data_IF_673743900141
#
_entry.id   IF_673743900141
#
_cell.length_a   1.000
_cell.length_b   1.000
_cell.length_c   1.000
_cell.angle_alpha   90.00
_cell.angle_beta   90.00
_cell.angle_gamma   90.00
#
_symmetry.space_group_name_H-M   'P 1'
#
loop_
_entity.id
_entity.type
_entity.pdbx_description
1 polymer ?
#
# COMPACT_ATOMS: atom_id res chain seq x y z
N UNK A 1 28.53 19.76 -17.45
CA UNK A 1 28.07 20.64 -17.28
C UNK A 1 27.73 21.40 -18.56
N UNK A 2 26.88 20.71 -19.20
CA UNK A 2 25.82 21.10 -20.23
C UNK A 2 24.24 21.31 -19.94
N UNK A 3 23.88 22.40 -19.88
CA UNK A 3 22.34 22.71 -19.12
C UNK A 3 21.70 22.21 -20.20
N UNK A 4 20.90 20.97 -20.41
CA UNK A 4 19.59 20.68 -21.27
C UNK A 4 18.36 21.34 -20.82
N UNK A 5 18.52 22.66 -20.97
CA UNK A 5 17.39 23.64 -20.48
C UNK A 5 16.26 23.99 -21.73
N UNK A 6 15.79 22.39 -22.50
CA UNK A 6 14.75 22.13 -23.65
C UNK A 6 14.12 21.30 -23.11
N UNK A 7 12.86 21.70 -22.75
CA UNK A 7 11.64 21.37 -22.67
C UNK A 7 11.07 19.71 -23.24
N UNK A 8 10.99 18.28 -22.54
CA UNK A 8 11.14 17.77 -23.44
C UNK A 8 10.20 17.65 -23.91
N UNK A 9 10.18 16.96 -25.20
CA UNK A 9 9.06 17.17 -26.60
C UNK A 9 8.35 16.00 -26.51
N UNK A 10 7.08 16.49 -26.34
CA UNK A 10 5.70 15.60 -26.36
C UNK A 10 6.10 14.14 -26.96
N UNK A 11 6.75 13.92 -27.89
CA UNK A 11 7.69 12.36 -28.25
C UNK A 11 8.91 11.99 -27.05
N UNK A 12 9.47 12.54 -26.62
CA UNK A 12 10.34 12.07 -25.64
C UNK A 12 9.45 11.81 -24.42
N UNK A 13 8.58 12.44 -24.29
CA UNK A 13 7.30 12.61 -22.67
C UNK A 13 6.59 10.86 -22.88
N UNK A 14 5.81 10.82 -24.11
CA UNK A 14 5.26 9.78 -24.88
C UNK A 14 6.09 8.30 -24.65
N UNK A 15 7.45 8.57 -25.26
CA UNK A 15 8.41 7.52 -25.39
C UNK A 15 9.02 7.07 -23.92
N UNK A 16 9.28 7.82 -22.89
CA UNK A 16 9.52 8.39 -21.35
C UNK A 16 8.49 7.28 -20.74
N UNK A 17 7.40 7.43 -20.98
CA UNK A 17 5.84 6.93 -20.57
C UNK A 17 5.82 5.24 -21.11
N UNK A 18 6.02 4.59 -22.20
CA UNK A 18 6.24 3.87 -23.31
C UNK A 18 7.79 2.87 -22.34
N UNK A 19 8.48 3.32 -22.13
CA UNK A 19 10.02 3.26 -20.95
C UNK A 19 9.49 3.21 -19.58
N UNK A 20 8.44 3.23 -19.14
CA UNK A 20 8.06 3.27 -17.74
C UNK A 20 8.71 4.41 -17.00
N UNK A 21 9.42 5.23 -17.07
CA UNK A 21 10.10 6.05 -16.97
C UNK A 21 8.87 7.15 -16.59
N UNK A 22 8.06 7.23 -15.73
CA UNK A 22 6.50 8.35 -15.82
C UNK A 22 6.86 8.93 -14.22
N UNK A 23 6.95 10.32 -14.32
CA UNK A 23 7.54 11.32 -13.09
C UNK A 23 6.42 10.99 -12.29
N UNK A 24 7.25 10.53 -10.48
CA UNK A 24 5.97 10.27 -9.67
C UNK A 24 6.12 11.32 -8.72
N UNK A 25 5.46 12.01 -8.16
CA UNK A 25 5.50 13.20 -7.31
C UNK A 25 5.35 12.04 -5.97
N UNK A 26 5.94 12.12 -5.35
CA UNK A 26 5.77 11.21 -4.40
C UNK A 26 5.00 12.07 -3.10
N UNK A 27 5.12 12.87 -3.23
CA UNK A 27 3.91 14.27 -2.49
C UNK A 27 1.90 13.91 -2.66
N UNK A 28 2.04 13.63 -4.33
CA UNK A 28 0.93 13.28 -4.84
C UNK A 28 0.27 11.83 -4.73
N UNK A 29 1.36 11.01 -4.44
CA UNK A 29 0.93 9.44 -4.41
C UNK A 29 0.58 9.01 -2.84
N UNK A 30 1.57 10.40 -2.09
CA UNK A 30 0.39 9.77 -0.52
C UNK A 30 -0.15 10.53 -0.08
N UNK A 31 -0.63 12.02 -0.75
CA UNK A 31 -1.62 12.83 -0.83
C UNK A 31 -3.53 11.87 -0.86
N UNK A 32 -3.52 11.03 -2.38
CA UNK A 32 -4.11 10.10 -3.06
C UNK A 32 -4.44 9.14 -2.33
N UNK A 33 -3.38 8.00 -1.47
CA UNK A 33 -2.96 7.03 -0.36
C UNK A 33 -3.57 7.14 0.54
N UNK A 34 -3.50 8.34 1.76
CA UNK A 34 -4.56 9.37 2.45
C UNK A 34 -5.55 9.33 2.35
N UNK A 35 -6.07 10.17 1.10
CA UNK A 35 -7.41 10.09 1.17
C UNK A 35 -8.20 8.47 0.54
N UNK A 36 -7.33 7.82 -0.48
CA UNK A 36 -8.10 6.65 -0.66
C UNK A 36 -8.38 5.18 1.27
N UNK A 37 -7.18 5.64 1.58
CA UNK A 37 -7.15 5.04 2.91
C UNK A 37 -8.19 5.99 3.85
N UNK A 38 -8.73 6.82 4.10
CA UNK A 38 -9.44 7.20 4.44
C UNK A 38 -10.85 7.07 4.04
N UNK A 39 -11.25 6.99 3.06
CA UNK A 39 -12.70 6.50 2.23
C UNK A 39 -12.91 5.41 2.74
N UNK A 40 -11.79 4.31 2.94
CA UNK A 40 -11.94 2.96 3.08
C UNK A 40 -12.16 2.80 4.64
N UNK A 41 -11.68 3.34 5.36
CA UNK A 41 -11.50 3.55 7.04
C UNK A 41 -13.35 4.30 7.13
N UNK A 42 -13.77 5.30 6.15
CA UNK A 42 -15.13 5.80 6.59
C UNK A 42 -16.62 4.91 6.36
N UNK A 43 -16.16 4.16 5.04
CA UNK A 43 -17.01 3.34 4.76
C UNK A 43 -17.16 1.84 5.76
N UNK A 44 -16.12 1.65 5.86
CA UNK A 44 -16.01 0.44 7.23
C UNK A 44 -16.01 0.65 8.63
N UNK A 45 -16.12 1.86 8.91
CA UNK A 45 -16.23 1.95 10.23
C UNK A 45 -17.31 1.40 10.99
N UNK A 46 -18.64 1.17 10.26
CA UNK A 46 -19.93 0.71 10.71
C UNK A 46 -19.11 -0.88 11.06
N UNK A 47 -19.07 -1.97 10.01
CA UNK A 47 -18.14 -3.19 10.39
C UNK A 47 -17.55 -3.09 11.23
N UNK A 48 -16.78 -2.53 11.48
CA UNK A 48 -15.53 -2.03 12.57
C UNK A 48 -16.25 -2.53 13.79
N UNK A 49 -17.02 -1.42 14.09
CA UNK A 49 -17.89 -1.04 15.34
C UNK A 49 -19.25 -2.67 15.65
N UNK A 50 -19.17 -2.57 14.84
CA UNK A 50 -20.11 -4.31 14.84
C UNK A 50 -19.66 -5.40 15.23
N UNK A 51 -18.44 -5.46 14.77
CA UNK A 51 -17.52 -6.78 15.20
C UNK A 51 -16.92 -6.54 16.25
N UNK A 52 -16.75 -5.37 16.72
CA UNK A 52 -16.48 -5.16 18.24
C UNK A 52 -17.49 -5.28 19.13
N UNK A 53 -18.84 -4.92 19.19
CA UNK A 53 -19.78 -4.81 19.85
C UNK A 53 -19.95 -6.36 20.05
N UNK A 54 -20.08 -7.46 18.67
CA UNK A 54 -20.34 -8.99 18.52
C UNK A 54 -19.31 -9.59 19.84
N UNK A 55 -17.97 -9.19 19.49
CA UNK A 55 -16.57 -9.83 19.93
C UNK A 55 -17.13 -9.48 21.67
N UNK A 56 -17.82 -8.16 22.05
CA UNK A 56 -18.34 -8.41 23.63
C UNK A 56 -19.40 -9.50 23.71
N UNK A 57 -19.97 -8.92 23.32
CA UNK A 57 -21.47 -10.05 22.85
C UNK A 57 -20.97 -11.68 23.03
N UNK A 58 -20.39 -11.94 22.39
CA UNK A 58 -19.94 -13.33 22.25
C UNK A 58 -19.25 -13.39 23.64
N UNK A 59 -18.37 -12.72 24.14
CA UNK A 59 -17.49 -13.09 25.62
C UNK A 59 -18.69 -13.28 26.88
N UNK A 60 -19.51 -12.05 26.36
CA UNK A 60 -20.46 -12.15 27.71
C UNK A 60 -21.72 -13.43 27.47
N UNK A 61 -21.87 -14.19 26.69
CA UNK A 61 -22.61 -15.38 26.28
C UNK A 61 -21.93 -16.24 26.97
N UNK A 62 -20.65 -16.19 26.73
CA UNK A 62 -19.86 -17.62 27.31
C UNK A 62 -18.93 -17.71 29.00
N UNK A 63 -19.52 -16.64 29.46
CA UNK A 63 -19.08 -16.50 31.07
C UNK A 63 -20.44 -16.93 32.50
N UNK A 64 -20.91 -18.20 31.45
CA UNK A 64 -21.97 -18.86 32.26
C UNK A 64 -22.00 -20.02 31.70
N UNK A 65 -20.81 -20.83 30.87
CA UNK A 65 -20.44 -22.18 30.00
C UNK A 65 -19.38 -22.35 31.59
N UNK A 66 -19.11 -23.83 31.10
CA UNK A 66 -18.42 -24.36 31.43
C UNK A 66 -16.92 -24.27 30.96
N UNK A 67 -15.48 -23.69 31.61
CA UNK A 67 -14.22 -22.95 31.83
C UNK A 67 -13.68 -23.91 30.06
N UNK A 68 -13.75 -25.16 29.72
CA UNK A 68 -13.02 -26.00 28.99
C UNK A 68 -14.08 -25.57 27.60
N UNK A 69 -15.46 -25.68 27.53
CA UNK A 69 -16.01 -25.05 26.81
C UNK A 69 -15.46 -23.29 26.44
N UNK A 70 -15.65 -22.78 27.06
CA UNK A 70 -15.56 -21.43 27.08
C UNK A 70 -14.20 -20.92 26.21
N UNK A 71 -13.66 -22.06 26.98
CA UNK A 71 -11.83 -21.92 26.19
C UNK A 71 -12.06 -22.24 25.18
N UNK A 72 -12.25 -23.24 24.52
CA UNK A 72 -11.91 -23.48 23.23
C UNK A 72 -13.09 -22.83 22.03
N UNK A 73 -14.24 -22.42 22.24
CA UNK A 73 -14.61 -21.56 21.48
C UNK A 73 -14.60 -19.89 21.71
N UNK A 74 -13.60 -19.13 22.53
CA UNK A 74 -12.99 -18.29 23.28
C UNK A 74 -11.82 -18.34 22.13
N UNK A 75 -10.44 -19.72 21.50
CA UNK A 75 -9.56 -19.44 20.80
C UNK A 75 -9.91 -19.42 19.71
N UNK A 76 -11.37 -20.32 18.98
CA UNK A 76 -11.33 -19.82 17.77
C UNK A 76 -12.18 -18.69 17.36
N UNK A 77 -12.71 -18.08 18.25
CA UNK A 77 -12.94 -16.52 18.06
C UNK A 77 -12.09 -15.89 17.76
N UNK A 78 -11.24 -15.92 18.43
CA UNK A 78 -9.79 -14.58 18.34
C UNK A 78 -8.96 -15.01 17.40
N UNK A 79 -8.97 -16.72 16.98
CA UNK A 79 -8.44 -17.11 15.70
C UNK A 79 -9.01 -16.28 14.34
N UNK A 80 -10.23 -16.73 14.07
CA UNK A 80 -11.18 -15.73 13.40
C UNK A 80 -11.12 -14.74 13.01
N UNK A 81 -11.25 -13.71 14.23
CA UNK A 81 -11.19 -12.47 14.46
C UNK A 81 -9.88 -11.87 13.94
N UNK A 82 -8.47 -12.56 14.67
CA UNK A 82 -7.83 -11.75 14.07
C UNK A 82 -7.15 -11.74 12.63
N UNK A 83 -7.74 -13.64 12.39
CA UNK A 83 -7.11 -13.38 10.53
C UNK A 83 -8.49 -12.70 9.61
N UNK A 84 -9.70 -12.47 10.29
CA UNK A 84 -10.47 -11.17 9.86
C UNK A 84 -9.79 -9.80 9.48
N UNK A 85 -9.43 -9.54 10.48
CA UNK A 85 -8.44 -8.44 11.10
C UNK A 85 -7.76 -7.93 9.93
N UNK A 86 -6.57 -9.40 10.00
CA UNK A 86 -5.34 -9.04 8.91
C UNK A 86 -5.94 -8.90 7.74
N UNK A 87 -6.37 -9.66 7.47
CA UNK A 87 -7.16 -9.78 5.75
C UNK A 87 -8.15 -8.77 5.50
N UNK A 88 -8.59 -7.90 6.06
CA UNK A 88 -9.37 -6.47 6.24
C UNK A 88 -8.23 -5.65 5.84
N UNK A 89 -7.32 -5.32 6.37
CA UNK A 89 -6.84 -3.93 6.98
C UNK A 89 -5.63 -4.52 5.71
N UNK A 90 -4.95 -6.07 5.45
CA UNK A 90 -4.32 -6.10 4.16
C UNK A 90 -4.66 -5.66 3.26
N UNK A 91 -6.65 -5.93 2.53
CA UNK A 91 -7.01 -5.20 1.47
C UNK A 91 -7.02 -3.97 1.38
N UNK A 92 -7.31 -3.40 2.72
CA UNK A 92 -7.53 -1.60 2.64
C UNK A 92 -6.00 -1.15 2.01
N UNK A 93 -4.96 -2.06 2.38
CA UNK A 93 -3.95 -0.95 2.10
C UNK A 93 -3.63 -1.57 -0.13
N UNK A 94 -3.74 -2.70 -0.06
CA UNK A 94 -3.46 -2.96 -1.42
C UNK A 94 -4.62 -2.36 -2.06
N UNK A 95 -5.75 -1.95 -2.03
CA UNK A 95 -7.00 -0.90 -2.69
C UNK A 95 -6.46 -0.24 -2.66
N UNK A 96 -5.89 0.74 -1.52
CA UNK A 96 -5.57 2.29 -1.34
C UNK A 96 -4.30 2.42 -2.14
N UNK A 97 -2.80 1.52 -2.32
CA UNK A 97 -1.93 1.35 -3.72
C UNK A 97 -2.27 1.63 -4.63
N UNK A 98 -3.15 0.46 -5.27
CA UNK A 98 -4.02 0.26 -6.68
C UNK A 98 -4.17 2.08 -6.90
N UNK A 99 -5.48 1.87 -5.73
CA UNK A 99 -6.38 2.95 -6.54
C UNK A 99 -5.41 4.55 -6.87
N UNK A 100 -4.23 4.47 -5.67
CA UNK A 100 -3.74 5.68 -5.61
C UNK A 100 -2.64 5.64 -6.84
N UNK A 101 -1.72 4.94 -7.05
CA UNK A 101 -0.97 4.56 -8.52
C UNK A 101 -2.06 4.63 -9.42
N UNK A 102 -3.10 4.34 -9.58
CA UNK A 102 -4.05 4.66 -11.26
C UNK A 102 -4.49 5.41 -11.22
N UNK A 103 -5.25 6.60 -9.88
CA UNK A 103 -5.24 7.76 -9.83
C UNK A 103 -4.42 9.20 -10.38
N UNK A 104 -3.07 8.53 -10.46
CA UNK A 104 -1.95 9.59 -10.34
C UNK A 104 -0.99 9.17 -11.97
N UNK A 105 -0.79 7.96 -11.88
CA UNK A 105 -0.13 7.52 -13.43
C UNK A 105 -1.32 7.34 -14.77
N UNK A 106 -2.53 6.80 -14.25
CA UNK A 106 -3.04 6.22 -15.04
C UNK A 106 -2.80 5.03 -15.48
N UNK A 107 -3.63 4.17 -16.25
CA UNK A 107 -2.97 3.05 -17.02
C UNK A 107 -2.09 2.69 -17.90
N UNK A 108 -0.60 3.25 -17.40
CA UNK A 108 0.60 3.18 -18.23
C UNK A 108 1.03 1.73 -18.39
N UNK A 109 0.73 0.75 -19.72
CA UNK A 109 1.37 -0.31 -19.64
C UNK A 109 2.02 -0.13 -20.97
N UNK A 110 3.31 0.25 -19.37
CA UNK A 110 4.73 -0.16 -20.51
C UNK A 110 5.20 -1.13 -20.13
N UNK A 111 4.56 -2.02 -21.80
CA UNK A 111 5.10 -3.28 -22.04
C UNK A 111 6.74 -3.63 -22.20
N UNK A 112 7.39 -2.55 -22.46
CA UNK A 112 8.91 -2.39 -22.24
C UNK A 112 9.76 -2.40 -20.85
N UNK A 113 9.04 -1.58 -19.93
CA UNK A 113 9.50 -1.72 -18.23
C UNK A 113 8.91 -3.34 -17.89
N UNK A 114 8.53 -4.10 -18.24
CA UNK A 114 8.45 -5.77 -17.88
C UNK A 114 9.01 -6.78 -18.65
N UNK A 115 10.43 -6.30 -18.92
CA UNK A 115 11.43 -6.65 -19.69
C UNK A 115 12.12 -6.69 -18.59
N UNK A 116 12.89 -7.91 -18.23
CA UNK A 116 13.79 -8.29 -17.42
C UNK A 116 15.51 -7.40 -17.32
N UNK A 117 15.48 -5.86 -17.38
CA UNK A 117 16.56 -5.19 -17.34
C UNK A 117 17.69 -5.91 -16.28
N UNK A 118 18.75 -6.60 -16.87
CA UNK A 118 19.36 -7.46 -15.69
C UNK A 118 20.22 -6.36 -15.09
N UNK A 119 20.27 -4.74 -15.10
CA UNK A 119 20.99 -3.68 -14.50
C UNK A 119 20.38 -3.50 -13.20
N UNK A 120 19.28 -3.88 -12.47
CA UNK A 120 18.32 -3.71 -11.57
C UNK A 120 18.71 -4.93 -10.64
N UNK A 121 19.24 -5.81 -11.16
CA UNK A 121 19.46 -6.76 -9.62
C UNK A 121 21.23 -6.34 -9.16
N UNK A 122 21.39 -5.45 -9.27
CA UNK A 122 22.97 -5.26 -8.76
C UNK A 122 22.86 -5.02 -7.19
N UNK A 123 22.91 -6.14 -5.95
CA UNK A 123 22.43 -5.12 -4.88
C UNK A 123 23.98 -4.44 -4.47
N UNK A 124 25.05 -4.60 -5.13
CA UNK A 124 26.10 -3.02 -4.79
C UNK A 124 25.23 -1.81 -5.42
N UNK A 125 25.03 -1.71 -6.21
CA UNK A 125 24.97 -0.54 -6.54
C UNK A 125 23.30 0.42 -6.30
N UNK A 126 22.41 -0.31 -5.51
CA UNK A 126 21.75 -0.28 -4.57
C UNK A 126 21.69 -0.22 -3.57
N UNK A 127 23.35 -0.67 -2.55
CA UNK A 127 23.06 -0.22 -1.55
C UNK A 127 24.06 1.09 -1.65
N UNK A 128 24.89 1.41 -2.49
CA UNK A 128 25.94 2.55 -3.05
C UNK A 128 24.67 3.83 -3.55
N UNK A 129 23.23 3.20 -4.06
CA UNK A 129 22.63 4.54 -3.97
C UNK A 129 21.93 5.22 -2.46
N UNK A 130 21.76 4.34 -1.64
CA UNK A 130 21.17 4.25 -0.83
C UNK A 130 22.03 4.93 0.18
N UNK A 131 23.41 4.73 0.11
CA UNK A 131 24.54 5.31 0.68
C UNK A 131 25.30 6.33 0.01
N UNK A 132 24.93 7.07 -0.85
CA UNK A 132 25.50 8.10 -1.91
C UNK A 132 24.05 9.39 -1.25
N UNK A 133 25.21 10.11 -0.94
CA UNK A 133 24.91 11.58 -0.65
C UNK A 133 23.80 12.45 -1.31
N UNK A 134 22.66 11.74 -2.19
CA UNK A 134 21.05 11.93 -2.28
C UNK A 134 20.71 11.91 -0.52
N UNK A 135 20.66 10.92 0.18
CA UNK A 135 20.03 10.74 0.99
C UNK A 135 20.27 12.32 2.06
N UNK A 136 21.38 12.44 1.95
CA UNK A 136 21.73 13.95 3.39
C UNK A 136 21.45 14.81 2.94
N UNK A 137 21.14 15.09 1.19
CA UNK A 137 19.99 16.16 0.85
C UNK A 137 19.04 16.62 0.73
N UNK A 138 18.54 15.21 0.69
CA UNK A 138 16.87 15.00 0.77
C UNK A 138 16.52 15.17 2.35
N UNK A 139 16.92 14.99 3.48
CA UNK A 139 16.92 15.13 4.66
C UNK A 139 17.75 16.68 5.49
N UNK A 140 17.65 17.63 4.73
CA UNK A 140 17.98 19.24 5.13
C UNK A 140 16.93 19.63 3.95
#
# INVERSE_FOLDING_TARGET
MSEKTEQPTEKKLRDGRKEGQVVKSIEIISLFQLVALFLYFHFFTERIILKFIDSITFTLQLVNKPFSYALTQLSYYLVDSLTSAVLFLGAGVIIATVVSVFLQVGLVIASKAIGFKSDHINPVSNFKQIFSLHSIVELC
#
